data_IF_857754988927
#
_entry.id   IF_857754988927
#
_cell.length_a   1.000
_cell.length_b   1.000
_cell.length_c   1.000
_cell.angle_alpha   90.00
_cell.angle_beta   90.00
_cell.angle_gamma   90.00
#
_symmetry.space_group_name_H-M   'P 1'
#
loop_
_entity.id
_entity.type
_entity.pdbx_description
1 polymer ?
#
# COMPACT_ATOMS: atom_id res chain seq x y z
N UNK A 1 -12.28 22.42 -12.06
CA UNK A 1 -11.51 21.52 -12.64
C UNK A 1 -10.96 20.34 -11.78
N UNK A 2 -12.10 19.05 -11.99
CA UNK A 2 -11.69 18.02 -11.01
C UNK A 2 -11.11 17.13 -11.74
N UNK A 3 -9.79 16.86 -11.10
CA UNK A 3 -9.08 15.51 -11.42
C UNK A 3 -9.05 14.21 -10.74
N UNK A 4 -9.12 13.19 -11.33
CA UNK A 4 -8.94 12.12 -10.63
C UNK A 4 -8.27 11.19 -10.74
N UNK A 5 -7.20 10.86 -9.90
CA UNK A 5 -6.13 10.11 -9.56
C UNK A 5 -6.62 8.46 -9.05
N UNK A 6 -5.88 7.54 -9.69
CA UNK A 6 -5.80 6.17 -9.05
C UNK A 6 -4.59 5.56 -9.22
N UNK A 7 -4.52 4.58 -8.14
CA UNK A 7 -3.18 3.56 -8.59
C UNK A 7 -3.06 1.73 -8.79
N UNK A 8 -2.53 1.97 -9.46
CA UNK A 8 -2.05 0.19 -9.58
C UNK A 8 -0.53 0.05 -8.88
N UNK A 9 -0.87 -0.88 -8.41
CA UNK A 9 0.11 -1.92 -8.25
C UNK A 9 1.32 -2.04 -9.67
N UNK A 10 2.63 -1.97 -9.02
CA UNK A 10 3.66 -1.73 -9.90
C UNK A 10 3.51 -2.56 -11.19
N UNK A 11 3.30 -3.78 -10.84
CA UNK A 11 3.72 -4.60 -11.83
C UNK A 11 2.34 -4.73 -12.59
N UNK A 12 1.20 -4.27 -12.18
CA UNK A 12 -0.06 -3.82 -13.26
C UNK A 12 -0.01 -2.77 -13.67
N UNK A 13 0.64 -1.52 -12.78
CA UNK A 13 0.89 -0.33 -14.04
C UNK A 13 1.86 -0.35 -15.22
N UNK A 14 3.01 -1.73 -15.07
CA UNK A 14 3.81 -1.13 -16.62
C UNK A 14 2.60 -2.19 -17.38
N UNK A 15 1.91 -2.93 -17.07
CA UNK A 15 0.75 -3.99 -18.10
C UNK A 15 0.21 -2.52 -18.58
N UNK A 16 0.27 -2.06 -19.70
CA UNK A 16 -0.39 -1.50 -20.49
C UNK A 16 -2.15 -1.79 -21.01
N UNK A 17 -1.92 -2.79 -21.23
CA UNK A 17 -3.51 -3.50 -21.17
C UNK A 17 -4.36 -3.09 -20.16
N UNK A 18 -3.91 -3.54 -18.85
CA UNK A 18 -4.37 -3.16 -17.40
C UNK A 18 -4.46 -2.02 -16.98
N UNK A 19 -3.68 -1.15 -17.21
CA UNK A 19 -4.05 0.52 -17.22
C UNK A 19 -5.48 0.61 -18.37
N UNK A 20 -4.77 0.66 -19.33
CA UNK A 20 -6.37 1.31 -20.75
C UNK A 20 -7.83 0.45 -19.96
N UNK A 21 -7.23 -0.74 -19.49
CA UNK A 21 -8.68 -1.38 -19.10
C UNK A 21 -9.26 -1.12 -17.99
N UNK A 22 -8.57 -0.17 -16.62
CA UNK A 22 -8.82 0.30 -16.04
C UNK A 22 -9.68 1.58 -16.33
N UNK A 23 -8.58 2.58 -16.87
CA UNK A 23 -8.88 3.78 -17.35
C UNK A 23 -10.37 3.57 -18.14
N UNK A 24 -10.35 3.13 -19.15
CA UNK A 24 -11.94 2.51 -19.95
C UNK A 24 -13.21 2.38 -19.32
N UNK A 25 -13.03 1.50 -18.04
CA UNK A 25 -13.96 1.10 -17.22
C UNK A 25 -14.47 2.14 -16.38
N UNK A 26 -13.44 2.76 -15.97
CA UNK A 26 -13.62 4.09 -15.01
C UNK A 26 -14.50 5.07 -15.61
N UNK A 27 -14.25 5.76 -17.04
CA UNK A 27 -14.54 6.12 -17.85
C UNK A 27 -15.73 6.24 -18.45
N UNK A 28 -16.75 4.71 -18.36
CA UNK A 28 -17.50 4.74 -19.18
C UNK A 28 -18.45 4.43 -18.48
N UNK A 29 -19.37 5.47 -18.66
CA UNK A 29 -20.69 6.28 -18.86
C UNK A 29 -20.76 6.74 -17.74
N UNK A 30 -22.09 6.82 -16.52
CA UNK A 30 -22.29 8.09 -15.51
C UNK A 30 -21.89 7.09 -14.04
N UNK A 31 -21.19 7.85 -13.40
CA UNK A 31 -21.02 6.97 -11.91
C UNK A 31 -22.20 7.85 -10.76
N UNK A 32 -22.99 6.96 -10.37
CA UNK A 32 -24.07 8.02 -9.23
C UNK A 32 -23.51 7.08 -7.82
N UNK A 33 -23.16 8.12 -6.88
CA UNK A 33 -23.01 7.78 -5.51
C UNK A 33 -23.95 8.41 -4.58
N UNK A 34 -24.35 7.34 -3.86
CA UNK A 34 -25.05 7.62 -2.71
C UNK A 34 -24.54 7.53 -1.90
N UNK A 35 -24.63 8.99 -1.24
CA UNK A 35 -24.20 9.48 0.55
C UNK A 35 -25.32 9.52 1.33
N UNK A 36 -25.59 8.12 1.93
CA UNK A 36 -26.50 8.21 3.32
C UNK A 36 -25.95 9.32 4.29
N UNK A 37 -26.89 10.11 4.80
CA UNK A 37 -26.52 10.96 5.81
C UNK A 37 -27.59 10.83 7.14
N UNK A 38 -27.58 11.11 7.76
CA UNK A 38 -28.59 11.19 8.81
C UNK A 38 -30.12 11.17 8.50
N UNK A 39 -30.12 12.33 8.21
CA UNK A 39 -30.92 13.69 7.93
C UNK A 39 -31.82 13.53 6.17
N UNK A 40 -31.14 13.04 5.25
CA UNK A 40 -30.75 12.52 4.02
C UNK A 40 -29.84 12.23 3.13
N UNK A 41 -30.46 11.36 2.09
CA UNK A 41 -29.16 11.24 1.00
C UNK A 41 -29.39 11.89 -0.02
N UNK A 42 -27.84 12.03 -0.03
CA UNK A 42 -27.51 13.27 -1.11
C UNK A 42 -26.88 12.27 -2.08
N UNK A 43 -27.47 12.58 -3.64
CA UNK A 43 -26.92 11.59 -4.66
C UNK A 43 -25.82 12.53 -5.31
N UNK A 44 -24.72 11.77 -5.74
CA UNK A 44 -23.72 12.97 -6.19
C UNK A 44 -23.54 12.20 -7.76
N UNK A 45 -23.57 12.91 -8.45
CA UNK A 45 -22.92 12.55 -10.16
C UNK A 45 -21.60 12.67 -10.18
N UNK A 46 -20.44 11.37 -10.78
CA UNK A 46 -19.41 11.50 -10.91
C UNK A 46 -19.23 11.09 -12.44
N UNK A 47 -18.62 12.26 -12.75
CA UNK A 47 -18.36 11.85 -14.46
C UNK A 47 -16.23 11.89 -14.58
N UNK A 48 -15.97 10.65 -14.92
CA UNK A 48 -14.51 10.51 -15.43
C UNK A 48 -14.49 10.53 -17.20
N UNK A 49 -13.70 11.82 -17.37
CA UNK A 49 -13.16 11.95 -18.44
C UNK A 49 -11.80 10.95 -18.66
N UNK A 50 -11.36 10.69 -20.07
CA UNK A 50 -9.86 10.54 -20.64
C UNK A 50 -9.09 11.53 -19.82
N UNK A 51 -9.34 12.58 -20.44
CA UNK A 51 -8.48 14.20 -20.23
C UNK A 51 -8.12 14.72 -18.49
N UNK A 52 -9.45 13.98 -17.26
CA UNK A 52 -9.30 14.22 -15.94
C UNK A 52 -8.85 12.67 -15.67
N UNK A 53 -8.59 11.72 -15.77
CA UNK A 53 -8.24 10.20 -15.11
C UNK A 53 -7.21 9.87 -15.07
N UNK A 54 -6.38 10.13 -14.16
CA UNK A 54 -4.66 9.61 -14.21
C UNK A 54 -4.55 8.66 -13.40
N UNK A 55 -3.87 7.20 -14.18
CA UNK A 55 -3.37 6.21 -12.69
C UNK A 55 -1.85 6.36 -12.62
N UNK A 56 -1.77 6.05 -11.81
CA UNK A 56 -0.33 5.83 -11.06
C UNK A 56 0.14 4.74 -10.76
N UNK A 57 1.64 4.39 -10.82
CA UNK A 57 1.99 3.61 -9.97
C UNK A 57 1.88 3.57 -8.27
N UNK A 58 1.55 2.80 -7.73
CA UNK A 58 1.21 3.10 -6.04
C UNK A 58 2.26 3.42 -5.34
N UNK A 59 3.71 2.86 -5.49
CA UNK A 59 5.14 3.10 -5.15
C UNK A 59 5.23 5.09 -5.28
N UNK A 60 5.04 5.68 -6.58
CA UNK A 60 5.24 6.63 -7.04
C UNK A 60 4.17 7.44 -5.95
N UNK A 61 2.98 7.38 -6.06
CA UNK A 61 1.82 8.10 -5.49
C UNK A 61 2.32 7.74 -3.79
N UNK A 62 2.75 7.38 -3.19
CA UNK A 62 3.49 7.21 -1.51
C UNK A 62 4.60 8.25 -1.62
N UNK A 63 5.66 7.90 -2.80
CA UNK A 63 6.46 9.09 -2.83
C UNK A 63 6.20 10.11 -2.59
N UNK A 64 5.21 10.40 -3.80
CA UNK A 64 4.97 11.91 -3.81
C UNK A 64 4.22 12.39 -2.15
N UNK A 65 2.96 11.64 -1.87
CA UNK A 65 2.93 11.85 -0.42
C UNK A 65 3.59 12.01 0.40
N UNK A 66 4.72 11.87 0.50
CA UNK A 66 5.92 11.90 1.56
C UNK A 66 6.78 12.91 1.60
N UNK A 67 6.70 13.48 0.38
CA UNK A 67 7.52 15.05 -0.32
C UNK A 67 6.39 16.14 -0.30
N UNK A 68 5.42 16.02 -0.85
CA UNK A 68 4.47 17.61 -1.06
C UNK A 68 3.13 17.32 -0.01
N UNK A 69 3.43 18.73 0.57
CA UNK A 69 2.20 18.68 1.18
C UNK A 69 1.11 19.79 0.51
N UNK A 70 0.12 18.92 0.42
CA UNK A 70 -1.06 19.87 -0.22
C UNK A 70 -1.93 20.92 0.32
N UNK A 71 -1.42 21.72 1.56
CA UNK A 71 -1.94 22.70 1.93
C UNK A 71 -1.59 23.84 1.73
N UNK A 72 -0.04 23.86 1.83
CA UNK A 72 0.95 24.68 1.52
C UNK A 72 1.66 25.15 0.26
N UNK A 73 1.22 23.57 -0.52
CA UNK A 73 1.72 23.17 -1.41
C UNK A 73 3.71 23.08 -1.42
N UNK A 74 4.33 22.82 -0.84
CA UNK A 74 5.56 22.81 -0.36
C UNK A 74 5.73 20.90 0.14
N UNK A 75 6.82 20.94 0.65
CA UNK A 75 7.31 19.34 0.84
C UNK A 75 6.78 19.40 2.51
N UNK A 76 6.67 18.57 2.57
CA UNK A 76 6.26 17.93 3.62
C UNK A 76 7.18 18.23 5.25
N UNK A 77 6.77 18.08 6.08
CA UNK A 77 8.06 18.22 7.55
C UNK A 77 7.82 16.59 7.69
N UNK A 78 8.59 15.86 7.61
CA UNK A 78 8.19 14.48 8.03
C UNK A 78 8.72 14.24 9.40
N UNK A 79 8.79 14.96 10.12
CA UNK A 79 8.82 15.00 11.68
C UNK A 79 7.52 14.93 12.04
N UNK A 80 6.43 15.59 11.56
CA UNK A 80 4.88 15.07 11.83
C UNK A 80 4.43 13.50 11.35
N UNK A 81 4.85 13.08 10.50
CA UNK A 81 4.26 11.85 9.58
C UNK A 81 4.97 10.82 10.38
N UNK A 82 6.54 10.74 10.54
CA UNK A 82 7.76 9.78 10.91
C UNK A 82 8.09 10.47 12.13
N UNK A 83 7.83 9.80 13.43
CA UNK A 83 8.66 10.37 14.53
C UNK A 83 9.71 9.71 14.82
N UNK A 84 10.22 8.92 13.96
CA UNK A 84 11.76 8.14 14.13
C UNK A 84 12.37 8.19 12.68
N UNK A 85 12.33 9.31 11.68
CA UNK A 85 12.45 9.32 10.51
C UNK A 85 13.60 10.36 10.70
N UNK A 86 14.74 9.65 9.95
CA UNK A 86 15.61 10.88 9.92
C UNK A 86 16.23 11.90 9.20
N UNK A 87 14.75 11.93 8.50
CA UNK A 87 14.73 13.07 8.02
C UNK A 87 13.60 14.79 9.00
N UNK A 88 13.96 15.71 8.59
CA UNK A 88 13.17 17.14 9.45
C UNK A 88 11.80 17.40 8.27
N UNK A 89 11.94 17.34 7.40
CA UNK A 89 11.59 17.95 6.43
C UNK A 89 11.29 17.10 4.68
N UNK A 90 10.67 17.16 4.29
CA UNK A 90 10.77 16.32 2.94
C UNK A 90 11.64 17.09 1.72
N UNK A 91 12.35 18.19 2.03
CA UNK A 91 13.39 18.56 1.30
C UNK A 91 14.47 17.50 1.73
N UNK A 92 14.93 17.19 2.90
CA UNK A 92 15.79 16.23 2.92
C UNK A 92 15.63 14.89 2.70
N UNK A 93 14.32 14.19 2.82
CA UNK A 93 13.73 12.80 1.88
C UNK A 93 14.19 13.06 0.60
N UNK A 94 13.85 14.15 -0.17
CA UNK A 94 13.90 14.67 -1.59
C UNK A 94 15.85 14.84 -2.04
N UNK A 95 16.44 15.42 -1.04
CA UNK A 95 18.19 14.70 -1.32
C UNK A 95 18.51 13.69 -1.45
N UNK A 96 17.95 12.80 -0.59
CA UNK A 96 18.84 11.71 -0.01
C UNK A 96 18.58 10.46 -1.17
N UNK A 97 18.83 10.82 -2.51
CA UNK A 97 19.00 10.80 -3.22
C UNK A 97 18.00 9.08 -3.57
N UNK A 98 19.06 7.67 -4.29
CA UNK A 98 18.21 6.73 -4.05
C UNK A 98 17.37 6.20 -2.97
N UNK A 99 16.20 5.76 -3.24
CA UNK A 99 14.97 5.61 -1.73
C UNK A 99 14.59 4.13 -2.33
N UNK A 100 14.53 2.96 -1.58
CA UNK A 100 13.65 1.44 -1.36
C UNK A 100 12.72 1.69 -0.41
N UNK A 101 11.46 1.83 -0.98
CA UNK A 101 10.00 1.85 -0.99
C UNK A 101 9.50 0.67 -0.55
N UNK A 102 8.76 -0.18 0.43
CA UNK A 102 8.14 -1.22 0.64
C UNK A 102 6.53 -0.96 1.03
N UNK A 103 5.60 -1.54 -0.06
CA UNK A 103 4.16 -0.56 0.70
C UNK A 103 3.73 -2.32 0.53
N UNK A 104 3.62 -2.42 2.35
CA UNK A 104 2.78 -3.88 2.29
C UNK A 104 1.50 -3.49 2.71
N UNK A 105 0.91 -4.00 1.78
CA UNK A 105 -0.80 -3.88 1.63
C UNK A 105 -1.69 -5.39 2.10
N UNK A 106 -2.86 -5.27 1.87
CA UNK A 106 -3.54 -6.55 2.13
C UNK A 106 -3.15 -7.26 1.38
N UNK A 107 -3.25 -7.47 0.11
CA UNK A 107 -3.12 -8.40 -0.92
C UNK A 107 -1.58 -8.58 -1.30
N UNK A 108 -1.12 -7.50 -1.76
CA UNK A 108 0.42 -7.45 -1.86
C UNK A 108 1.56 -6.45 -1.03
N UNK A 109 2.43 -7.06 -1.32
CA UNK A 109 3.94 -6.30 -1.06
C UNK A 109 4.48 -5.89 -2.18
N UNK A 110 4.20 -4.41 -2.48
CA UNK A 110 5.09 -3.82 -3.49
C UNK A 110 6.46 -3.07 -3.02
N UNK A 111 7.59 -3.74 -3.70
CA UNK A 111 8.88 -3.34 -3.31
C UNK A 111 9.55 -2.65 -4.48
N UNK A 112 10.01 -1.25 -4.49
CA UNK A 112 10.38 -0.24 -5.55
C UNK A 112 11.05 0.61 -5.16
N UNK A 113 12.81 0.45 -5.70
CA UNK A 113 13.90 1.65 -6.09
C UNK A 113 13.23 2.57 -7.05
N UNK A 114 13.38 4.05 -6.18
CA UNK A 114 13.22 5.03 -6.66
C UNK A 114 14.17 5.96 -6.51
N UNK A 115 14.75 7.13 -7.59
CA UNK A 115 15.23 8.10 -7.06
C UNK A 115 14.07 9.32 -5.94
N UNK A 116 14.68 9.70 -5.17
CA UNK A 116 13.53 10.72 -4.21
C UNK A 116 13.49 12.17 -5.51
N UNK A 117 14.12 12.59 -6.35
CA UNK A 117 14.76 13.98 -7.21
C UNK A 117 13.56 13.45 -8.55
N UNK A 118 13.94 11.95 -8.86
CA UNK A 118 13.22 11.78 -10.22
C UNK A 118 12.19 10.66 -10.20
N UNK A 119 11.24 10.10 -9.32
CA UNK A 119 10.37 9.01 -9.23
C UNK A 119 10.30 8.56 -10.51
N UNK A 120 9.75 9.54 -11.50
CA UNK A 120 9.22 8.79 -12.94
C UNK A 120 10.54 8.12 -13.66
N UNK A 121 12.02 8.47 -13.64
CA UNK A 121 12.92 8.56 -14.21
C UNK A 121 13.80 7.22 -12.92
N UNK A 122 13.25 6.86 -12.10
CA UNK A 122 13.70 5.95 -11.08
C UNK A 122 14.34 4.52 -11.76
N UNK A 123 15.30 4.08 -10.59
CA UNK A 123 15.79 2.82 -11.34
C UNK A 123 15.13 1.39 -12.06
N UNK A 124 13.72 2.07 -11.94
CA UNK A 124 12.85 0.81 -12.66
C UNK A 124 13.08 -0.57 -11.95
N UNK A 125 13.89 -0.53 -10.62
CA UNK A 125 13.66 -1.62 -10.28
C UNK A 125 12.08 -2.07 -9.24
N UNK A 126 11.48 -3.06 -9.59
CA UNK A 126 10.10 -2.49 -8.81
C UNK A 126 9.90 -4.11 -8.88
N UNK A 127 9.35 -5.35 -7.78
CA UNK A 127 8.38 -5.82 -7.38
C UNK A 127 7.73 -5.52 -7.09
N UNK A 128 6.37 -6.76 -7.53
CA UNK A 128 5.60 -7.02 -6.20
C UNK A 128 5.49 -8.33 -6.11
N UNK A 129 5.13 -8.65 -4.63
CA UNK A 129 5.36 -9.97 -4.23
C UNK A 129 3.14 -9.91 -4.28
N UNK A 130 3.02 -11.21 -4.37
CA UNK A 130 1.59 -11.44 -3.90
C UNK A 130 0.71 -12.04 -2.96
N UNK A 131 1.39 -11.36 -1.85
CA UNK A 131 1.37 -11.79 -0.39
C UNK A 131 1.59 -10.43 0.35
N UNK A 132 0.34 -10.50 0.88
CA UNK A 132 0.50 -8.69 2.05
C UNK A 132 -0.15 -9.72 3.67
N UNK A 133 -0.37 -8.49 4.30
CA UNK A 133 -0.66 -8.90 5.80
C UNK A 133 -2.54 -9.91 5.58
N UNK A 134 -3.45 -9.33 4.89
CA UNK A 134 -4.34 -10.15 4.16
C UNK A 134 -4.83 -11.44 3.94
N UNK A 135 -3.03 -11.48 3.25
CA UNK A 135 -3.12 -12.94 2.51
C UNK A 135 -2.54 -14.02 3.83
N UNK A 136 -1.65 -13.40 4.80
CA UNK A 136 -1.56 -13.87 5.80
C UNK A 136 -2.53 -14.31 6.70
N UNK A 137 -3.38 -13.54 6.99
CA UNK A 137 -4.08 -13.47 7.58
C UNK A 137 -5.19 -14.84 7.39
N UNK A 138 -5.46 -14.41 6.02
CA UNK A 138 -6.57 -15.52 5.26
C UNK A 138 -5.99 -17.07 5.88
N UNK A 139 -4.46 -17.66 5.43
CA UNK A 139 -3.92 -18.79 6.16
C UNK A 139 -4.02 -18.94 7.09
N UNK A 140 -3.62 -18.49 7.83
CA UNK A 140 -3.56 -18.37 9.45
C UNK A 140 -5.59 -18.46 10.21
N UNK A 141 -6.42 -18.11 9.77
CA UNK A 141 -7.91 -18.26 9.58
C UNK A 141 -7.98 -19.89 8.77
N UNK A 142 -7.34 -20.05 8.17
CA UNK A 142 -8.09 -21.28 7.31
C UNK A 142 -7.55 -22.68 8.14
N UNK A 143 -5.95 -22.67 8.75
CA UNK A 143 -5.35 -23.11 9.94
C UNK A 143 -6.37 -23.24 11.10
N UNK A 144 -6.00 -22.42 11.64
CA UNK A 144 -7.23 -22.26 13.08
C UNK A 144 -9.08 -22.65 12.54
N UNK A 145 -9.12 -22.94 11.56
CA UNK A 145 -10.38 -23.60 11.35
C UNK A 145 -10.52 -25.27 11.09
N UNK A 146 -9.33 -25.70 10.49
CA UNK A 146 -8.68 -27.07 10.61
C UNK A 146 -8.78 -27.53 12.09
N UNK A 147 -8.07 -26.64 12.59
CA UNK A 147 -7.86 -27.28 14.38
C UNK A 147 -8.65 -27.34 15.01
N UNK A 148 -9.51 -26.25 14.89
CA UNK A 148 -10.51 -26.02 15.87
C UNK A 148 -11.89 -25.67 14.68
N UNK A 149 -12.36 -26.82 14.59
CA UNK A 149 -13.84 -26.84 12.82
C UNK A 149 -15.08 -25.53 14.09
N UNK A 150 -15.35 -25.50 15.14
CA UNK A 150 -16.57 -24.51 15.25
C UNK A 150 -15.80 -23.09 15.45
N UNK A 151 -14.25 -22.99 15.03
CA UNK A 151 -14.32 -21.41 15.11
C UNK A 151 -14.09 -20.86 13.81
N UNK A 152 -14.74 -20.56 12.72
CA UNK A 152 -14.88 -20.54 11.39
C UNK A 152 -15.02 -18.76 11.56
N UNK A 153 -13.99 -18.16 11.45
CA UNK A 153 -14.05 -16.65 11.10
C UNK A 153 -13.61 -16.48 9.60
N UNK A 154 -14.74 -15.49 9.48
CA UNK A 154 -14.21 -14.37 7.76
C UNK A 154 -12.54 -13.79 8.19
N UNK A 155 -11.98 -13.35 7.35
CA UNK A 155 -10.49 -12.76 7.33
C UNK A 155 -10.61 -11.87 8.26
N UNK A 156 -11.68 -10.61 8.56
CA UNK A 156 -11.79 -9.48 9.03
C UNK A 156 -12.46 -9.43 10.40
N UNK A 157 -12.89 -10.62 10.98
CA UNK A 157 -13.49 -11.18 12.30
C UNK A 157 -12.33 -11.22 12.67
N UNK A 158 -11.27 -12.53 12.03
CA UNK A 158 -10.34 -13.00 12.88
C UNK A 158 -9.01 -11.93 12.22
N UNK A 159 -8.79 -10.92 12.03
CA UNK A 159 -7.47 -9.60 12.44
C UNK A 159 -8.21 -8.80 13.52
N UNK A 160 -9.87 -8.61 13.63
CA UNK A 160 -10.52 -7.85 14.88
C UNK A 160 -10.42 -8.95 16.37
N UNK A 161 -10.51 -10.43 16.17
CA UNK A 161 -9.74 -11.24 17.30
C UNK A 161 -8.23 -11.31 17.46
N UNK A 162 -7.49 -10.59 16.37
CA UNK A 162 -6.04 -10.62 16.90
C UNK A 162 -5.68 -9.12 17.18
N UNK A 163 -6.26 -8.28 17.00
CA UNK A 163 -5.80 -6.92 17.36
C UNK A 163 -6.35 -7.13 18.91
N UNK A 164 -7.33 -7.57 19.03
CA UNK A 164 -8.22 -7.29 20.73
C UNK A 164 -6.73 -7.81 21.51
N UNK A 165 -7.04 -6.86 22.81
CA UNK A 165 -5.93 -7.12 23.95
C UNK A 165 -7.04 -7.96 24.68
N UNK A 166 -6.23 -8.91 25.67
CA UNK A 166 -6.83 -10.12 26.83
C UNK A 166 -8.38 -10.51 26.81
N UNK A 167 -8.15 -11.42 25.77
CA UNK A 167 -9.16 -12.57 24.97
C UNK A 167 -8.40 -13.82 25.11
N UNK A 168 -9.11 -14.86 25.69
CA UNK A 168 -8.57 -15.98 24.91
C UNK A 168 -8.62 -16.51 23.35
N UNK A 169 -9.61 -15.68 22.78
CA UNK A 169 -9.50 -16.25 21.40
C UNK A 169 -8.85 -15.11 20.44
N UNK A 170 -7.69 -13.50 21.04
CA UNK A 170 -6.97 -12.89 20.67
C UNK A 170 -5.72 -13.60 20.84
N UNK A 171 -5.83 -14.83 21.59
CA UNK A 171 -4.33 -15.35 22.09
C UNK A 171 -4.24 -16.44 20.77
N UNK A 172 -5.42 -17.03 20.77
CA UNK A 172 -5.57 -17.93 19.79
C UNK A 172 -5.67 -17.62 18.41
N UNK A 173 -5.81 -16.43 17.77
CA UNK A 173 -5.88 -15.42 16.83
C UNK A 173 -4.46 -15.51 15.94
N UNK A 174 -4.01 -14.72 17.69
CA UNK A 174 -2.51 -14.61 17.81
C UNK A 174 -1.20 -15.53 17.23
N UNK A 175 -1.51 -16.79 17.63
CA UNK A 175 -0.59 -17.98 17.97
C UNK A 175 -0.96 -18.44 16.30
N UNK A 176 -1.93 -18.23 15.91
CA UNK A 176 -1.99 -18.88 14.33
C UNK A 176 -1.62 -17.93 13.43
N UNK A 177 -1.52 -16.50 12.93
CA UNK A 177 -1.23 -15.41 12.54
C UNK A 177 0.51 -15.00 12.74
N UNK A 178 0.97 -15.31 14.15
CA UNK A 178 2.57 -14.97 13.91
C UNK A 178 3.16 -16.18 13.21
N UNK A 179 3.22 -17.18 12.64
CA UNK A 179 3.84 -17.78 11.66
C UNK A 179 4.04 -17.73 10.35
N UNK A 180 2.54 -17.52 10.29
CA UNK A 180 2.02 -16.33 9.05
C UNK A 180 2.43 -15.37 7.94
N UNK A 181 2.77 -14.61 9.41
CA UNK A 181 3.57 -13.19 9.32
C UNK A 181 5.22 -13.18 9.02
N UNK A 182 5.63 -14.19 10.05
CA UNK A 182 6.99 -14.14 9.62
C UNK A 182 7.58 -14.98 8.55
N UNK A 183 6.16 -15.67 7.50
CA UNK A 183 6.73 -16.16 6.47
C UNK A 183 6.50 -15.05 5.86
N UNK A 184 5.37 -14.03 5.78
CA UNK A 184 5.73 -13.02 4.80
C UNK A 184 7.07 -12.45 5.05
N UNK A 185 7.39 -11.87 6.21
CA UNK A 185 8.36 -10.95 6.29
C UNK A 185 10.36 -11.68 5.91
N UNK A 186 9.62 -12.85 6.00
CA UNK A 186 10.76 -13.63 5.27
C UNK A 186 10.93 -13.52 3.95
N UNK A 187 9.79 -13.78 3.31
CA UNK A 187 9.44 -13.32 1.43
C UNK A 187 9.92 -11.87 1.30
N UNK A 188 9.66 -11.37 2.15
CA UNK A 188 9.96 -9.42 1.86
C UNK A 188 11.75 -9.38 1.93
N UNK A 189 11.76 -9.96 2.77
CA UNK A 189 13.41 -9.70 2.77
C UNK A 189 14.34 -9.99 2.16
N UNK A 190 13.64 -11.52 1.27
CA UNK A 190 14.48 -12.45 0.33
C UNK A 190 14.47 -11.37 -0.85
N UNK A 191 13.14 -10.43 -1.20
CA UNK A 191 12.88 -9.77 -2.27
C UNK A 191 13.49 -8.39 -1.82
N UNK A 192 13.60 -7.54 -0.84
CA UNK A 192 14.18 -6.67 -0.93
C UNK A 192 15.78 -7.18 -0.92
N UNK A 193 16.53 -8.28 -0.39
CA UNK A 193 18.10 -8.79 -0.74
C UNK A 193 18.38 -8.51 -2.22
N UNK A 194 17.50 -8.87 -3.30
CA UNK A 194 17.48 -9.42 -4.68
C UNK A 194 17.89 -7.75 -5.19
N UNK A 195 16.55 -6.77 -4.84
CA UNK A 195 16.65 -5.66 -5.39
C UNK A 195 17.42 -4.67 -4.86
N UNK A 196 18.39 -4.89 -3.79
CA UNK A 196 19.70 -4.25 -3.20
C UNK A 196 20.44 -4.41 -4.15
N UNK A 197 20.28 -5.93 -4.63
CA UNK A 197 21.63 -6.50 -5.76
C UNK A 197 21.44 -6.04 -6.36
N UNK A 198 20.69 -5.70 -6.96
CA UNK A 198 20.38 -5.00 -8.17
C UNK A 198 20.68 -3.88 -8.76
N UNK A 199 20.43 -3.46 -7.75
CA UNK A 199 20.80 -1.73 -7.44
C UNK A 199 22.33 -1.30 -7.03
N UNK A 200 23.03 -2.09 -6.58
CA UNK A 200 24.64 -2.30 -6.93
C UNK A 200 25.10 -1.54 -5.71
N UNK A 201 23.64 -1.86 -4.11
CA UNK A 201 23.63 -1.62 -3.28
C UNK A 201 23.78 0.11 -2.67
N UNK A 202 23.72 0.82 -3.84
CA UNK A 202 23.24 2.23 -3.84
C UNK A 202 21.93 2.53 -3.37
N UNK A 203 21.23 2.05 -2.31
CA UNK A 203 19.92 2.97 -1.57
C UNK A 203 20.72 3.65 -0.87
N UNK A 204 19.85 4.91 -0.15
CA UNK A 204 20.33 5.64 1.09
C UNK A 204 19.20 5.86 2.08
N UNK A 205 18.34 5.30 1.47
CA UNK A 205 17.36 5.27 2.34
C UNK A 205 16.26 4.35 2.42
N UNK A 206 15.50 3.57 3.31
CA UNK A 206 14.41 2.50 3.11
C UNK A 206 13.06 3.59 3.61
N UNK A 207 11.91 3.04 3.48
CA UNK A 207 10.77 3.48 3.94
C UNK A 207 9.69 2.48 3.57
N UNK A 208 9.15 2.14 4.78
CA UNK A 208 8.11 0.90 5.53
C UNK A 208 6.98 1.90 5.32
N UNK A 209 6.08 1.25 4.22
CA UNK A 209 4.24 2.23 4.44
C UNK A 209 3.57 0.56 4.60
N UNK A 210 2.15 0.99 3.89
CA UNK A 210 0.93 0.30 3.96
C UNK A 210 0.22 0.37 5.41
N UNK A 211 -1.01 -0.75 5.00
CA UNK A 211 -1.77 -0.90 6.05
C UNK A 211 -1.40 -2.41 6.84
N UNK A 212 -0.23 -2.68 6.37
CA UNK A 212 0.37 -3.91 6.74
C UNK A 212 1.48 -3.53 8.40
N UNK A 213 1.89 -2.07 8.03
CA UNK A 213 2.99 -1.88 8.87
C UNK A 213 2.34 -1.07 10.37
N UNK A 214 1.14 -1.59 10.89
CA UNK A 214 0.72 -1.78 12.29
C UNK A 214 0.47 -2.37 12.68
#
# INVERSE_FOLDING_TARGET
LVFYLTCLPISEFRNSKKRNFLKKRLCKGKHVVTIKGLDSNVKVNINFSEDNTYIYPEGIAAQIGLIYDPVDSRYYRQGELYQDAPYEDGKAYHDSGNVLLIDIGDGTTDISIMNATRPLKGLGINTSLNQGVGTAAAMASDQLAIDYPQLRYTRSVFLEHAKRQDSEGSTLAKKYLEPQLNLLMAAIENEVEKEFRKANNDINTVVVLGGGVN
#
